data_IF_173249423613
#
_entry.id   IF_173249423613
#
_cell.length_a   1.000
_cell.length_b   1.000
_cell.length_c   1.000
_cell.angle_alpha   90.00
_cell.angle_beta   90.00
_cell.angle_gamma   90.00
#
_symmetry.space_group_name_H-M   'P 1'
#
loop_
_entity.id
_entity.type
_entity.pdbx_description
1 polymer ?
#
# COMPACT_ATOMS: atom_id res chain seq x y z
N UNK A 1 -15.25 -28.20 12.17
CA UNK A 1 -14.22 -28.75 12.71
C UNK A 1 -13.16 -29.38 11.25
N UNK A 2 -11.77 -28.76 11.45
CA UNK A 2 -10.73 -29.53 10.64
C UNK A 2 -10.49 -30.50 11.00
N UNK A 3 -10.12 -31.25 9.59
CA UNK A 3 -9.88 -32.86 9.55
C UNK A 3 -8.39 -33.18 8.71
N UNK A 4 -7.31 -32.67 10.20
CA UNK A 4 -5.92 -32.43 9.73
C UNK A 4 -5.67 -33.96 9.28
N UNK A 5 -6.23 -34.90 9.10
CA UNK A 5 -5.53 -36.10 8.49
C UNK A 5 -5.55 -36.27 6.94
N UNK A 6 -7.07 -35.08 6.13
CA UNK A 6 -7.17 -34.80 5.21
C UNK A 6 -6.24 -34.04 4.35
N UNK A 7 -6.34 -33.00 5.47
CA UNK A 7 -4.68 -32.23 5.48
C UNK A 7 -3.38 -32.86 5.01
N UNK A 8 -3.09 -33.53 5.66
CA UNK A 8 -1.58 -33.82 5.86
C UNK A 8 -1.71 -35.17 4.47
N UNK A 9 -2.31 -35.23 3.86
CA UNK A 9 -2.68 -36.11 2.22
C UNK A 9 -2.00 -35.14 1.27
N UNK A 10 -2.23 -33.97 1.59
CA UNK A 10 -1.81 -33.00 0.49
C UNK A 10 -0.46 -32.03 0.81
N UNK A 11 0.24 -32.78 1.83
CA UNK A 11 1.57 -32.15 2.21
C UNK A 11 2.74 -32.19 0.86
N UNK A 12 2.87 -33.53 0.56
CA UNK A 12 3.14 -34.13 -0.49
C UNK A 12 3.37 -33.37 -1.95
N UNK A 13 2.11 -32.77 -2.41
CA UNK A 13 2.02 -32.21 -3.43
C UNK A 13 1.94 -30.41 -2.91
N UNK A 14 1.77 -29.99 -2.30
CA UNK A 14 2.02 -28.59 -1.56
C UNK A 14 3.76 -28.91 -1.54
N UNK A 15 4.31 -29.76 -1.32
CA UNK A 15 6.03 -29.53 -1.47
C UNK A 15 6.26 -29.50 -2.90
N UNK A 16 6.17 -30.41 -3.52
CA UNK A 16 6.34 -30.11 -5.17
C UNK A 16 6.11 -29.05 -5.57
N UNK A 17 5.22 -28.52 -5.68
CA UNK A 17 4.37 -27.05 -5.82
C UNK A 17 5.45 -26.01 -5.55
N UNK A 18 5.86 -26.00 -4.38
CA UNK A 18 6.33 -25.02 -3.95
C UNK A 18 7.90 -25.29 -4.50
N UNK A 19 8.56 -26.54 -4.96
CA UNK A 19 10.11 -26.68 -5.48
C UNK A 19 10.06 -26.65 -7.17
N UNK A 20 8.86 -26.28 -7.97
CA UNK A 20 8.79 -25.82 -9.10
C UNK A 20 8.22 -24.26 -8.67
N UNK A 21 8.04 -23.71 -8.11
CA UNK A 21 7.59 -22.41 -8.04
C UNK A 21 9.14 -21.44 -7.66
N UNK A 22 9.42 -22.33 -6.76
CA UNK A 22 11.14 -21.71 -6.36
C UNK A 22 12.46 -21.28 -7.67
N UNK A 23 11.80 -23.10 -8.63
CA UNK A 23 12.58 -22.91 -9.54
C UNK A 23 12.10 -21.80 -11.00
N UNK A 24 11.12 -22.36 -10.87
CA UNK A 24 10.37 -20.93 -11.69
C UNK A 24 10.64 -19.12 -11.38
N UNK A 25 10.22 -19.11 -10.12
CA UNK A 25 10.58 -17.84 -9.45
C UNK A 25 12.28 -17.06 -9.63
N UNK A 26 13.11 -18.86 -9.53
CA UNK A 26 14.80 -17.93 -10.01
C UNK A 26 15.09 -17.64 -11.43
N UNK A 27 14.18 -18.33 -12.73
CA UNK A 27 14.14 -18.16 -13.94
C UNK A 27 13.33 -16.83 -14.31
N UNK A 28 12.62 -16.51 -13.52
CA UNK A 28 11.90 -15.33 -13.57
C UNK A 28 13.04 -14.17 -12.92
N UNK A 29 13.85 -14.46 -11.81
CA UNK A 29 14.52 -13.15 -11.51
C UNK A 29 15.85 -13.40 -12.31
N UNK A 30 16.54 -14.26 -12.91
CA UNK A 30 17.40 -14.16 -14.37
C UNK A 30 16.80 -13.40 -15.26
N UNK A 31 15.47 -13.42 -15.54
CA UNK A 31 15.45 -13.02 -16.74
C UNK A 31 15.44 -11.49 -16.99
N UNK A 32 14.78 -11.05 -15.25
CA UNK A 32 14.51 -9.70 -14.55
C UNK A 32 15.62 -9.27 -14.90
N UNK A 33 16.80 -9.64 -14.39
CA UNK A 33 18.33 -8.92 -14.20
C UNK A 33 18.83 -8.60 -15.53
N UNK A 34 18.39 -9.46 -17.12
CA UNK A 34 18.88 -9.10 -18.04
C UNK A 34 18.10 -7.94 -19.02
N UNK A 35 16.74 -8.17 -18.14
CA UNK A 35 16.12 -6.74 -18.75
C UNK A 35 15.80 -5.60 -18.60
N UNK A 36 16.60 -5.42 -17.05
CA UNK A 36 17.04 -4.36 -16.56
C UNK A 36 18.16 -4.18 -16.81
N UNK A 37 19.37 -4.51 -16.92
CA UNK A 37 20.43 -4.23 -17.79
C UNK A 37 20.14 -3.65 -19.57
N UNK A 38 19.39 -4.24 -20.06
CA UNK A 38 18.98 -3.72 -21.28
C UNK A 38 18.46 -2.59 -21.50
N UNK A 39 17.35 -2.02 -20.37
CA UNK A 39 16.81 -1.08 -20.45
C UNK A 39 17.22 0.10 -19.54
N UNK A 40 18.80 -0.18 -18.68
CA UNK A 40 19.61 0.83 -18.39
C UNK A 40 20.45 1.55 -19.62
N UNK A 41 20.54 0.61 -20.57
CA UNK A 41 21.32 0.92 -21.73
C UNK A 41 20.26 1.89 -22.76
N UNK A 42 19.03 1.75 -22.83
CA UNK A 42 18.40 2.16 -23.85
C UNK A 42 17.02 3.20 -22.99
N UNK A 43 17.21 3.61 -21.37
CA UNK A 43 16.81 4.53 -20.58
C UNK A 43 15.72 5.40 -21.45
N UNK A 44 16.71 6.51 -22.00
CA UNK A 44 16.08 7.92 -22.35
C UNK A 44 15.16 7.70 -23.84
N UNK A 45 15.33 6.58 -24.54
CA UNK A 45 14.70 5.79 -25.65
C UNK A 45 12.95 5.42 -24.93
N UNK A 46 13.08 4.60 -23.89
CA UNK A 46 12.24 4.02 -22.79
C UNK A 46 11.56 5.19 -22.34
N UNK A 47 12.06 6.20 -22.21
CA UNK A 47 11.39 7.49 -21.32
C UNK A 47 10.42 8.14 -22.50
N UNK A 48 11.02 8.31 -23.79
CA UNK A 48 10.17 8.97 -24.50
C UNK A 48 9.18 8.22 -25.45
N UNK A 49 9.15 6.65 -24.90
CA UNK A 49 8.20 6.11 -25.73
C UNK A 49 7.24 5.81 -24.95
N UNK A 50 7.16 6.03 -23.38
CA UNK A 50 6.16 5.56 -22.46
C UNK A 50 5.79 7.09 -22.16
N UNK A 51 6.53 8.37 -22.57
CA UNK A 51 5.83 9.86 -22.39
C UNK A 51 4.96 9.95 -23.84
N UNK A 52 5.16 9.30 -25.30
CA UNK A 52 4.69 9.30 -26.62
C UNK A 52 3.22 8.54 -26.69
N UNK A 53 3.40 7.09 -25.54
CA UNK A 53 2.63 6.15 -25.82
C UNK A 53 1.15 5.85 -24.43
N UNK A 54 1.47 6.75 -23.50
CA UNK A 54 1.32 6.79 -21.62
C UNK A 54 -0.46 7.09 -21.93
N UNK A 55 -1.19 7.17 -23.24
CA UNK A 55 -2.32 7.16 -23.31
C UNK A 55 -3.02 5.93 -24.04
N UNK A 56 -2.02 5.01 -24.11
CA UNK A 56 -2.28 3.79 -25.09
C UNK A 56 -2.12 2.71 -24.08
N UNK A 57 -1.05 2.92 -23.18
CA UNK A 57 -0.86 1.53 -22.52
C UNK A 57 -2.11 1.28 -21.50
N UNK A 58 -2.69 -0.04 -21.15
CA UNK A 58 -3.40 -0.96 -20.46
C UNK A 58 -3.41 -1.06 -18.72
N UNK A 59 -1.79 -0.59 -18.54
CA UNK A 59 -1.48 -0.83 -17.30
C UNK A 59 -0.83 0.33 -16.56
N UNK A 60 -0.53 0.59 -15.69
CA UNK A 60 0.09 1.64 -15.09
C UNK A 60 1.65 1.25 -14.97
N UNK A 61 2.34 2.46 -15.62
CA UNK A 61 3.97 2.80 -15.11
C UNK A 61 4.54 3.22 -14.74
N UNK A 62 5.58 3.00 -13.91
CA UNK A 62 6.21 3.97 -12.73
C UNK A 62 7.53 4.52 -14.08
N UNK A 63 7.69 6.02 -14.12
CA UNK A 63 8.22 6.65 -14.65
C UNK A 63 9.41 7.05 -13.56
N UNK A 64 10.86 6.23 -14.28
CA UNK A 64 12.09 6.40 -13.15
C UNK A 64 12.19 8.01 -12.93
N UNK A 65 12.92 8.36 -12.04
CA UNK A 65 12.85 10.10 -11.76
C UNK A 65 14.63 10.08 -11.95
N UNK A 66 15.48 8.94 -11.65
CA UNK A 66 16.63 8.91 -12.18
C UNK A 66 17.14 7.52 -12.60
N UNK A 67 18.68 7.58 -13.33
CA UNK A 67 19.62 6.55 -13.52
C UNK A 67 18.85 5.11 -12.95
N UNK A 68 18.61 3.88 -14.14
CA UNK A 68 18.15 2.64 -13.48
C UNK A 68 19.33 1.71 -12.90
N UNK A 69 20.74 2.33 -12.69
CA UNK A 69 21.73 1.89 -12.08
C UNK A 69 22.08 2.75 -10.81
N UNK A 70 21.55 3.56 -10.73
CA UNK A 70 21.60 4.46 -9.66
C UNK A 70 21.74 4.24 -8.18
N UNK A 71 22.87 3.71 -7.58
CA UNK A 71 23.16 3.46 -5.86
C UNK A 71 23.86 4.23 -5.68
N UNK A 72 22.87 4.96 -4.18
CA UNK A 72 23.34 5.59 -3.29
C UNK A 72 23.56 4.72 -1.90
N UNK A 73 24.76 5.18 -1.34
CA UNK A 73 24.99 5.23 -0.10
C UNK A 73 23.95 5.86 1.20
N UNK A 74 22.91 5.17 1.74
CA UNK A 74 22.20 5.68 2.98
C UNK A 74 23.35 6.03 3.63
N UNK A 75 23.33 7.15 4.46
CA UNK A 75 23.55 7.56 5.60
C UNK A 75 23.16 6.44 6.98
N UNK A 76 24.31 6.74 7.60
CA UNK A 76 24.16 5.90 8.99
C UNK A 76 22.52 6.48 9.79
N UNK A 77 21.83 5.48 10.02
CA UNK A 77 20.51 5.77 10.65
C UNK A 77 21.19 6.75 12.17
N UNK A 78 20.36 7.46 12.51
CA UNK A 78 20.18 8.69 13.47
C UNK A 78 19.70 7.87 15.41
N UNK A 79 21.22 7.50 15.79
CA UNK A 79 20.82 6.99 17.43
C UNK A 79 19.56 7.21 18.00
N UNK A 80 18.49 8.10 17.76
CA UNK A 80 17.71 8.87 18.38
C UNK A 80 16.71 8.62 17.29
N UNK A 81 15.77 8.34 17.44
CA UNK A 81 14.63 8.30 16.52
C UNK A 81 13.21 7.80 17.36
N UNK A 82 11.73 7.78 16.63
CA UNK A 82 11.29 7.55 17.09
C UNK A 82 10.09 7.42 15.60
N UNK A 83 9.48 6.09 15.87
CA UNK A 83 8.40 5.26 14.62
C UNK A 83 7.07 5.28 15.23
N UNK A 84 6.01 5.34 14.47
CA UNK A 84 4.61 6.19 14.95
C UNK A 84 3.87 4.77 13.94
N UNK A 85 3.42 3.80 13.92
CA UNK A 85 2.40 2.97 13.16
C UNK A 85 0.94 3.15 13.99
N UNK A 86 0.30 2.58 12.46
CA UNK A 86 -1.22 2.13 13.03
C UNK A 86 -1.41 1.02 11.96
N UNK A 87 -2.38 0.41 12.04
CA UNK A 87 -3.05 -0.84 11.48
C UNK A 87 -4.51 -1.01 12.28
N UNK A 88 -5.59 -1.53 11.47
CA UNK A 88 -6.86 -1.49 11.72
C UNK A 88 -7.51 -3.13 11.48
N UNK A 89 -8.36 -3.30 12.28
CA UNK A 89 -9.15 -4.36 12.06
C UNK A 89 -10.05 -3.80 11.96
N UNK A 90 -11.69 -4.92 11.72
CA UNK A 90 -13.15 -4.42 11.58
C UNK A 90 -13.95 -5.67 11.73
N UNK A 91 -14.92 -5.51 12.56
CA UNK A 91 -16.19 -6.32 12.26
C UNK A 91 -17.38 -5.70 11.62
N UNK A 92 -17.87 -6.96 10.66
CA UNK A 92 -18.79 -7.16 9.91
C UNK A 92 -20.10 -6.85 10.67
N UNK A 93 -21.12 -6.16 10.13
CA UNK A 93 -22.50 -5.95 10.93
C UNK A 93 -23.37 -7.49 10.44
N UNK A 94 -23.55 -7.90 11.33
CA UNK A 94 -24.42 -9.29 11.89
C UNK A 94 -25.85 -9.38 11.65
N UNK A 95 -26.90 -9.61 10.63
CA UNK A 95 -28.11 -9.82 10.79
C UNK A 95 -29.01 -11.07 11.94
N UNK A 96 -27.97 -11.19 12.43
CA UNK A 96 -27.74 -12.20 13.81
C UNK A 96 -27.64 -11.83 15.21
N UNK A 97 -27.53 -10.64 15.28
CA UNK A 97 -27.44 -10.04 16.63
C UNK A 97 -28.59 -9.32 16.84
N UNK A 98 -28.40 -8.78 18.19
CA UNK A 98 -29.12 -7.87 18.67
C UNK A 98 -29.04 -6.57 18.12
N UNK A 99 -28.20 -6.09 18.21
CA UNK A 99 -27.92 -4.72 16.68
C UNK A 99 -27.08 -4.44 16.10
N UNK A 100 -27.93 -4.64 14.92
CA UNK A 100 -26.86 -3.92 13.86
C UNK A 100 -25.98 -2.72 13.09
N UNK A 101 -24.92 -2.87 14.09
CA UNK A 101 -23.46 -2.21 13.95
C UNK A 101 -22.14 -2.61 13.42
N UNK A 102 -21.39 -2.13 13.05
CA UNK A 102 -20.30 -2.50 13.03
C UNK A 102 -18.91 -1.75 13.59
N UNK A 103 -17.93 -2.42 14.01
CA UNK A 103 -16.93 -1.99 14.51
C UNK A 103 -15.52 -1.79 13.90
N UNK A 104 -14.65 -0.75 13.83
CA UNK A 104 -13.62 0.04 13.39
C UNK A 104 -12.82 -0.11 14.41
N UNK A 105 -11.65 -0.55 14.67
CA UNK A 105 -10.30 -0.59 16.06
C UNK A 105 -9.03 -0.46 15.35
N UNK A 106 -8.40 0.57 15.47
CA UNK A 106 -7.25 1.22 15.27
C UNK A 106 -6.21 0.77 16.28
N UNK A 107 -5.27 -0.31 16.03
CA UNK A 107 -4.02 -0.32 16.93
C UNK A 107 -3.11 0.96 16.70
N UNK A 108 -2.75 1.46 17.95
CA UNK A 108 -1.72 2.31 17.21
C UNK A 108 -0.24 2.17 17.98
N UNK A 109 1.08 2.46 17.80
CA UNK A 109 2.31 1.97 18.51
C UNK A 109 3.05 2.95 17.93
N UNK A 110 3.99 3.89 18.99
CA UNK A 110 4.57 4.29 19.07
C UNK A 110 5.55 3.71 19.97
N UNK A 111 7.32 3.74 19.04
CA UNK A 111 8.55 3.05 19.38
C UNK A 111 9.43 3.80 19.65
N UNK A 112 10.77 4.31 20.54
CA UNK A 112 12.00 5.12 21.00
C UNK A 112 13.02 4.40 20.87
N UNK A 113 13.55 4.63 20.03
CA UNK A 113 14.42 4.19 19.34
C UNK A 113 16.11 4.56 19.98
N UNK A 114 17.04 4.34 20.90
CA UNK A 114 17.68 5.20 21.87
C UNK A 114 17.52 6.04 22.79
N UNK A 115 16.39 6.44 23.01
CA UNK A 115 15.85 7.12 23.95
C UNK A 115 15.78 7.01 25.49
N UNK A 116 15.49 5.59 25.55
CA UNK A 116 15.19 5.22 27.17
C UNK A 116 13.97 5.47 27.40
N UNK A 117 12.86 5.80 26.59
CA UNK A 117 10.87 6.27 26.75
C UNK A 117 11.05 4.88 27.11
N UNK A 118 9.29 4.69 27.15
CA UNK A 118 8.27 3.88 27.22
C UNK A 118 7.56 3.76 26.39
N UNK A 119 7.31 2.52 25.13
CA UNK A 119 6.43 2.69 24.07
C UNK A 119 5.37 2.91 24.16
N UNK A 120 4.35 3.64 23.17
CA UNK A 120 3.12 3.47 23.44
C UNK A 120 2.63 2.40 22.50
N UNK A 121 1.71 1.58 23.29
CA UNK A 121 0.99 0.90 22.81
C UNK A 121 -0.65 0.60 22.85
N UNK A 122 -1.43 1.01 21.73
CA UNK A 122 -3.09 1.03 22.27
C UNK A 122 -3.81 1.00 21.26
N UNK A 123 -5.05 1.15 21.23
CA UNK A 123 -5.77 1.01 20.71
C UNK A 123 -7.53 1.95 20.55
N UNK A 124 -7.54 2.31 19.92
CA UNK A 124 -9.13 2.86 19.31
C UNK A 124 -10.50 2.51 18.98
N UNK A 125 -10.66 1.79 19.58
CA UNK A 125 -12.33 0.99 18.58
C UNK A 125 -13.24 1.81 18.90
N UNK A 126 -14.54 2.10 17.76
CA UNK A 126 -15.00 2.86 17.12
C UNK A 126 -16.65 1.84 16.64
N UNK A 127 -17.14 2.25 17.58
CA UNK A 127 -18.79 1.48 17.23
C UNK A 127 -19.61 2.55 16.49
N UNK A 128 -19.88 2.06 15.16
CA UNK A 128 -21.08 2.51 13.98
C UNK A 128 -21.83 1.86 13.76
N UNK A 129 -23.17 2.66 14.28
CA UNK A 129 -24.56 2.33 14.36
C UNK A 129 -25.79 2.66 13.91
N UNK A 130 -25.66 4.19 13.22
CA UNK A 130 -26.54 4.95 13.16
C UNK A 130 -26.76 5.23 11.33
N UNK A 131 -28.14 5.42 11.37
CA UNK A 131 -28.12 5.25 9.66
C UNK A 131 -27.30 5.64 8.57
N UNK A 132 -26.82 7.02 8.67
CA UNK A 132 -26.09 7.62 8.50
C UNK A 132 -24.34 6.74 8.27
N UNK A 133 -24.33 6.23 9.04
CA UNK A 133 -22.72 5.28 9.25
C UNK A 133 -23.05 3.70 8.21
N UNK A 134 -24.25 3.16 8.34
CA UNK A 134 -24.74 2.23 7.73
C UNK A 134 -24.73 2.03 6.46
N UNK A 135 -25.95 3.30 5.99
CA UNK A 135 -26.85 3.10 4.90
C UNK A 135 -26.15 4.61 3.89
N UNK A 136 -25.47 5.05 4.30
CA UNK A 136 -24.91 6.87 3.21
C UNK A 136 -23.85 5.91 2.09
N UNK A 137 -23.40 4.36 2.12
CA UNK A 137 -22.32 4.28 1.18
C UNK A 137 -23.52 3.65 0.23
N UNK A 138 -24.50 3.44 0.32
CA UNK A 138 -25.85 2.43 -0.26
C UNK A 138 -26.10 3.54 -1.71
N UNK A 139 -26.10 4.85 -1.31
CA UNK A 139 -26.19 6.04 -2.74
C UNK A 139 -25.25 5.96 -3.82
N UNK A 140 -24.35 5.13 -3.22
CA UNK A 140 -22.83 5.14 -4.14
C UNK A 140 -22.98 3.83 -4.65
N UNK A 141 -23.97 2.82 -4.90
CA UNK A 141 -23.57 1.72 -5.05
C UNK A 141 -22.40 0.43 -3.98
N UNK A 142 -22.31 1.05 -3.29
CA UNK A 142 -20.76 0.54 -2.64
C UNK A 142 -21.57 -0.33 -1.32
N UNK A 143 -20.96 -1.42 -0.97
CA UNK A 143 -21.76 -2.57 0.06
C UNK A 143 -21.23 -2.02 1.29
N UNK A 144 -21.85 -2.16 2.24
CA UNK A 144 -21.00 -1.73 3.92
C UNK A 144 -19.79 -2.30 4.34
N UNK A 145 -19.84 -3.56 4.36
CA UNK A 145 -18.19 -4.22 4.21
C UNK A 145 -17.16 -3.89 3.82
N UNK A 146 -17.12 -3.28 2.13
CA UNK A 146 -16.68 -2.32 1.92
C UNK A 146 -16.24 -1.15 2.06
N UNK A 147 -17.42 -0.43 2.00
CA UNK A 147 -16.78 0.79 2.69
C UNK A 147 -16.06 1.29 4.14
N UNK A 148 -16.34 0.12 5.29
CA UNK A 148 -15.95 -0.15 6.23
C UNK A 148 -14.29 -0.10 6.27
N UNK A 149 -14.13 -0.77 5.19
CA UNK A 149 -12.98 -0.70 4.46
C UNK A 149 -11.51 0.36 4.70
N UNK A 150 -12.65 1.23 3.41
CA UNK A 150 -12.31 2.55 3.57
C UNK A 150 -12.10 3.42 4.16
N UNK A 151 -13.44 3.25 5.18
CA UNK A 151 -13.77 4.35 6.50
C UNK A 151 -12.55 4.14 7.67
N UNK A 152 -12.01 2.43 7.18
CA UNK A 152 -10.69 2.61 8.55
C UNK A 152 -9.25 2.47 7.98
N UNK A 153 -8.82 2.89 6.62
CA UNK A 153 -7.89 3.48 5.96
C UNK A 153 -7.93 5.29 6.49
N UNK A 154 -9.08 5.51 6.32
CA UNK A 154 -9.25 7.04 6.34
C UNK A 154 -8.70 7.16 8.49
N UNK A 155 -9.39 6.33 9.19
CA UNK A 155 -8.95 6.23 10.39
C UNK A 155 -7.57 6.08 11.05
N UNK A 156 -7.20 4.60 10.37
CA UNK A 156 -5.67 4.48 10.55
C UNK A 156 -4.79 6.02 9.80
N UNK A 157 -4.95 6.47 9.21
CA UNK A 157 -4.08 7.96 8.62
C UNK A 157 -4.23 9.01 9.49
N UNK A 158 -5.19 9.21 9.57
CA UNK A 158 -5.73 10.41 10.71
C UNK A 158 -5.09 10.20 12.35
N UNK A 159 -5.21 8.75 12.61
CA UNK A 159 -4.57 8.67 14.05
C UNK A 159 -3.17 8.95 13.97
N UNK A 160 -2.58 8.11 12.94
CA UNK A 160 -1.41 7.94 12.73
C UNK A 160 -0.99 9.83 12.57
N UNK A 161 -1.04 10.41 11.70
CA UNK A 161 -0.99 12.11 11.37
C UNK A 161 -1.03 12.94 13.18
N UNK A 162 -2.26 12.53 13.98
CA UNK A 162 -2.54 12.93 14.96
C UNK A 162 -1.68 12.46 16.03
N UNK A 163 -0.93 11.24 16.40
CA UNK A 163 -0.20 11.06 16.98
C UNK A 163 1.44 11.50 16.83
N UNK A 164 1.71 11.37 15.58
CA UNK A 164 2.65 11.94 15.26
C UNK A 164 2.99 13.42 15.12
N UNK A 165 2.23 14.11 15.00
CA UNK A 165 2.05 15.19 15.19
C UNK A 165 1.82 16.41 16.51
N UNK A 166 1.36 15.63 17.40
CA UNK A 166 0.78 16.15 18.76
C UNK A 166 0.82 15.41 19.60
N UNK A 167 2.42 14.59 19.55
CA UNK A 167 2.87 14.01 20.71
C UNK A 167 3.38 14.96 21.99
N UNK A 168 2.80 14.86 22.73
CA UNK A 168 3.48 15.48 23.86
C UNK A 168 2.92 15.00 25.49
N UNK A 169 4.65 14.44 25.51
CA UNK A 169 5.29 13.99 26.83
C UNK A 169 6.29 12.79 26.67
N UNK A 170 7.61 12.86 26.85
CA UNK A 170 7.73 13.96 28.24
C UNK A 170 7.91 15.42 27.99
N UNK A 171 7.76 16.37 28.67
CA UNK A 171 7.47 17.61 28.39
C UNK A 171 8.22 18.25 27.84
N UNK A 172 8.20 18.44 26.50
CA UNK A 172 8.76 19.44 25.59
C UNK A 172 8.38 19.42 23.92
N UNK A 173 8.78 20.02 22.97
CA UNK A 173 9.07 20.30 21.84
C UNK A 173 10.03 19.13 21.09
N UNK A 174 10.33 17.78 21.11
CA UNK A 174 11.16 16.69 20.42
C UNK A 174 11.85 17.74 18.60
N UNK A 175 11.97 18.98 19.03
CA UNK A 175 13.13 19.83 18.38
C UNK A 175 14.27 19.16 18.58
N UNK A 176 14.48 18.38 17.41
CA UNK A 176 15.65 17.77 16.49
C UNK A 176 16.04 16.01 16.63
N UNK A 177 14.37 15.81 17.22
CA UNK A 177 14.93 14.03 17.18
C UNK A 177 13.95 13.68 16.19
N UNK A 178 14.54 12.97 14.96
CA UNK A 178 13.61 12.21 14.02
C UNK A 178 12.72 11.51 14.52
N UNK A 179 11.40 11.91 13.54
CA UNK A 179 10.51 11.34 13.64
C UNK A 179 9.68 10.46 12.63
N UNK A 180 9.46 8.94 12.25
CA UNK A 180 8.70 8.46 11.02
C UNK A 180 7.07 7.63 11.34
N UNK A 181 6.73 8.26 10.21
CA UNK A 181 5.20 7.81 10.33
C UNK A 181 5.23 6.32 9.26
N UNK A 182 4.63 5.41 9.69
CA UNK A 182 3.83 4.52 8.89
C UNK A 182 3.31 3.59 9.06
N UNK A 183 3.13 3.15 7.64
CA UNK A 183 1.49 2.13 7.51
C UNK A 183 1.93 1.12 7.07
N UNK A 184 0.71 0.18 7.62
CA UNK A 184 0.96 -1.36 7.01
C UNK A 184 0.36 -1.03 5.78
N UNK A 185 0.94 -1.25 4.11
CA UNK A 185 0.28 -1.14 2.96
C UNK A 185 0.90 -0.32 2.01
N UNK A 186 0.36 0.34 0.87
CA UNK A 186 0.66 1.01 -0.13
C UNK A 186 0.22 2.30 0.40
N UNK A 187 1.66 3.85 0.00
CA UNK A 187 1.20 5.20 0.49
C UNK A 187 0.00 5.45 -1.22
N UNK A 188 0.12 4.66 -2.17
CA UNK A 188 -1.04 5.16 -3.27
C UNK A 188 -2.45 4.16 -3.19
N UNK A 189 -3.31 4.68 -2.98
CA UNK A 189 -4.96 4.27 -2.32
C UNK A 189 -4.99 3.83 -4.00
N UNK A 190 -4.83 3.43 -4.77
CA UNK A 190 -5.07 3.05 -6.42
C UNK A 190 -6.75 2.01 -6.28
N UNK A 191 -7.22 1.72 -5.03
CA UNK A 191 -8.44 1.29 -4.55
C UNK A 191 -9.48 1.86 -4.77
N UNK A 192 -9.03 3.37 -4.60
CA UNK A 192 -10.14 4.35 -4.27
C UNK A 192 -10.08 4.73 -5.80
N UNK A 193 -9.43 4.79 -6.77
CA UNK A 193 -9.58 5.28 -8.02
C UNK A 193 -10.94 4.80 -9.14
N UNK A 194 -11.52 3.29 -8.44
CA UNK A 194 -12.92 2.99 -8.92
C UNK A 194 -14.18 3.43 -8.28
N UNK A 195 -13.73 4.11 -7.11
CA UNK A 195 -14.90 4.32 -6.81
C UNK A 195 -15.96 5.79 -7.78
N UNK A 196 -17.26 5.99 -6.81
CA UNK A 196 -18.07 6.94 -7.35
C UNK A 196 -17.35 8.22 -7.31
N UNK A 197 -17.62 9.49 -7.76
CA UNK A 197 -16.61 10.85 -7.87
C UNK A 197 -17.06 11.14 -6.28
N UNK A 198 -18.27 10.79 -5.92
CA UNK A 198 -18.84 11.53 -4.56
C UNK A 198 -18.20 10.67 -3.41
N UNK A 199 -18.15 9.50 -3.58
CA UNK A 199 -17.48 8.82 -3.11
C UNK A 199 -16.33 9.37 -2.25
N UNK A 200 -15.37 9.14 -3.19
CA UNK A 200 -14.21 10.02 -3.35
C UNK A 200 -13.98 11.02 -2.71
N UNK A 201 -14.99 12.01 -2.91
CA UNK A 201 -14.73 13.52 -2.37
C UNK A 201 -14.99 13.27 -0.79
N UNK A 202 -15.65 11.98 -0.32
CA UNK A 202 -15.68 11.73 1.13
C UNK A 202 -14.57 11.56 1.92
N UNK A 203 -14.14 10.77 1.36
CA UNK A 203 -12.39 10.20 1.36
C UNK A 203 -10.85 10.22 1.48
N UNK A 204 -10.98 11.49 0.75
CA UNK A 204 -9.97 11.65 0.30
C UNK A 204 -9.74 13.05 0.85
N UNK A 205 -10.40 14.18 1.52
CA UNK A 205 -10.02 15.29 2.23
C UNK A 205 -9.39 14.69 3.70
N UNK A 206 -10.17 13.72 4.28
CA UNK A 206 -9.50 13.48 5.61
C UNK A 206 -8.01 13.15 5.37
N UNK A 207 -7.95 12.08 4.85
CA UNK A 207 -6.64 11.63 4.23
C UNK A 207 -5.82 12.25 3.73
N UNK A 208 -6.02 13.29 3.09
CA UNK A 208 -5.33 14.83 2.68
C UNK A 208 -4.50 15.69 3.58
N UNK A 209 -5.68 16.00 4.34
CA UNK A 209 -5.43 16.94 6.07
C UNK A 209 -4.61 16.08 6.83
N UNK A 210 -4.28 14.85 6.77
CA UNK A 210 -3.66 13.81 7.86
C UNK A 210 -2.23 14.43 6.58
N UNK A 211 -1.98 13.44 5.68
CA UNK A 211 -1.16 13.77 4.70
C UNK A 211 -0.27 15.46 5.00
N UNK A 212 -0.96 16.30 5.20
CA UNK A 212 -0.79 17.95 4.98
C UNK A 212 -0.15 17.87 6.22
N UNK A 213 -0.90 17.59 6.99
CA UNK A 213 0.06 17.52 8.74
C UNK A 213 1.64 16.90 8.94
N UNK A 214 1.55 15.86 8.63
CA UNK A 214 2.68 15.02 7.85
C UNK A 214 3.89 15.72 7.62
N UNK A 215 3.46 16.44 6.43
CA UNK A 215 4.63 17.37 5.31
C UNK A 215 4.81 18.58 6.55
N UNK A 216 3.37 19.23 6.62
CA UNK A 216 4.33 20.83 7.40
C UNK A 216 4.99 20.33 8.63
N UNK A 217 4.77 19.34 9.41
CA UNK A 217 5.79 19.13 10.66
C UNK A 217 7.35 18.78 10.14
N UNK A 218 7.11 18.38 8.81
CA UNK A 218 8.79 17.45 8.47
C UNK A 218 8.54 16.10 8.58
N UNK A 219 7.51 15.54 9.08
CA UNK A 219 7.73 13.79 9.42
C UNK A 219 7.55 13.13 8.41
N UNK A 220 8.76 12.19 7.67
CA UNK A 220 8.38 11.53 6.98
C UNK A 220 7.30 10.05 7.07
N UNK A 221 6.69 10.07 5.70
CA UNK A 221 5.50 9.22 5.58
C UNK A 221 5.75 8.32 4.62
N UNK A 222 5.85 6.57 5.33
CA UNK A 222 6.40 5.40 5.13
C UNK A 222 5.36 4.25 4.63
N UNK A 223 4.87 3.26 3.77
CA UNK A 223 4.40 2.31 3.63
C UNK A 223 5.21 1.40 3.55
N UNK A 224 4.76 -0.02 4.55
CA UNK A 224 5.63 -0.71 4.32
C UNK A 224 4.67 -1.83 3.93
N UNK A 225 5.46 -3.01 3.07
CA UNK A 225 4.86 -4.03 2.33
C UNK A 225 5.48 -5.23 2.23
N UNK A 226 5.25 -6.44 2.72
CA UNK A 226 5.41 -7.20 2.43
C UNK A 226 5.21 -8.51 1.60
N UNK A 227 6.01 -9.00 0.99
CA UNK A 227 6.05 -9.53 -0.06
C UNK A 227 5.24 -8.68 -1.32
N UNK A 228 5.94 -7.36 -2.07
CA UNK A 228 5.81 -7.02 -2.91
C UNK A 228 4.81 -6.93 -3.90
N UNK A 229 3.89 -7.13 -4.39
CA UNK A 229 3.42 -6.94 -5.93
C UNK A 229 3.19 -6.37 -6.56
N UNK A 230 3.84 -5.17 -6.52
CA UNK A 230 3.95 -4.25 -7.39
C UNK A 230 4.39 -3.80 -8.23
N UNK A 231 3.34 -3.70 -9.80
CA UNK A 231 4.32 -4.17 -10.74
C UNK A 231 4.13 -2.56 -11.56
N UNK A 232 4.08 -1.66 -10.99
CA UNK A 232 4.31 -0.48 -11.59
C UNK A 232 5.65 -0.27 -11.63
N UNK A 233 6.45 -0.73 -10.93
CA UNK A 233 8.34 -0.20 -11.37
C UNK A 233 8.48 -1.53 -12.67
N UNK A 234 8.10 -2.74 -12.47
CA UNK A 234 8.31 -3.80 -13.47
C UNK A 234 7.91 -3.72 -14.49
N UNK A 235 6.65 -3.34 -14.48
CA UNK A 235 5.95 -2.59 -15.74
C UNK A 235 6.60 -1.53 -16.50
N UNK A 236 7.34 -0.91 -16.21
CA UNK A 236 8.53 0.04 -17.15
C UNK A 236 9.12 -0.88 -18.01
N UNK A 237 9.66 -2.11 -17.31
CA UNK A 237 10.51 -3.12 -18.16
C UNK A 237 9.67 -3.78 -19.48
N UNK A 238 8.47 -3.58 -19.46
CA UNK A 238 7.15 -4.52 -20.62
C UNK A 238 8.06 -3.62 -21.68
N UNK A 239 8.23 -1.82 -21.67
CA UNK A 239 8.41 -1.39 -22.77
C UNK A 239 9.69 -1.75 -23.80
N UNK A 240 10.80 -2.37 -22.84
CA UNK A 240 11.80 -3.29 -23.37
C UNK A 240 11.67 -4.21 -24.16
N UNK A 241 10.49 -5.17 -23.56
CA UNK A 241 10.31 -6.84 -24.05
C UNK A 241 8.69 -6.20 -24.89
N UNK A 242 8.75 -5.07 -25.90
CA UNK A 242 7.32 -4.95 -26.39
C UNK A 242 7.85 -5.58 -27.67
N UNK A 243 7.16 -6.55 -28.41
CA UNK A 243 7.09 -7.13 -29.20
C UNK A 243 7.10 -6.35 -30.70
N UNK A 244 6.43 -5.71 -30.17
CA UNK A 244 5.87 -4.36 -31.40
C UNK A 244 6.67 -3.07 -31.78
N UNK A 245 6.78 -2.68 -32.76
CA UNK A 245 7.17 -1.25 -32.79
C UNK A 245 7.29 -0.33 -32.02
N UNK A 246 5.71 0.06 -31.46
CA UNK A 246 5.19 0.84 -30.48
C UNK A 246 4.15 0.12 -29.69
N UNK A 247 4.21 0.70 -28.48
CA UNK A 247 3.47 0.13 -27.87
C UNK A 247 1.69 0.69 -27.69
N UNK A 248 1.66 0.56 -28.58
CA UNK A 248 -0.12 0.72 -28.71
C UNK A 248 -0.86 -0.44 -28.10
N UNK A 249 -0.79 -0.54 -26.56
CA UNK A 249 -1.38 -2.06 -26.29
C UNK A 249 -2.60 -1.76 -26.38
N UNK A 250 -3.52 -0.61 -26.37
CA UNK A 250 -4.87 -0.56 -27.08
C UNK A 250 -5.53 -1.62 -28.06
N UNK A 251 -4.38 -1.43 -29.36
CA UNK A 251 -4.96 -1.90 -30.67
C UNK A 251 -4.32 -3.28 -30.33
N UNK A 252 -3.17 -3.73 -30.33
CA UNK A 252 -2.05 -4.97 -30.45
C UNK A 252 -2.54 -5.66 -28.98
N UNK A 253 -3.01 -5.52 -27.30
CA UNK A 253 -3.45 -6.07 -26.70
C UNK A 253 -4.77 -5.89 -26.00
N UNK A 254 -5.28 -6.09 -26.41
CA UNK A 254 -6.76 -5.41 -25.87
C UNK A 254 -7.58 -7.11 -25.87
N UNK A 255 -7.46 -7.94 -26.57
CA UNK A 255 -7.58 -9.49 -26.49
C UNK A 255 -6.76 -10.27 -25.84
N UNK A 256 -5.71 -9.68 -24.97
CA UNK A 256 -4.69 -10.73 -24.78
C UNK A 256 -5.28 -11.43 -23.35
N UNK A 257 -5.53 -12.19 -22.83
CA UNK A 257 -5.54 -12.52 -21.47
C UNK A 257 -4.67 -12.89 -20.95
N UNK A 258 -3.50 -12.13 -21.02
CA UNK A 258 -2.33 -12.29 -20.04
C UNK A 258 -2.48 -10.36 -19.69
N UNK A 259 -3.70 -10.08 -18.82
CA UNK A 259 -3.65 -8.31 -18.56
C UNK A 259 -3.25 -8.59 -16.80
N UNK A 260 -2.27 -8.98 -16.60
CA UNK A 260 -1.69 -9.41 -15.50
C UNK A 260 -0.24 -8.51 -15.11
#
# INVERSE_FOLDING_TARGET
MLDLAKLAGQLPQISQHLSAEAQASNQRLIRAKSLLEQAQNRQQELLEIQQLWRDRLIFNVATPTEPLDTHININLVPNQHSVFATDGSQISPSHHEVAYCYLINVGRVMLHYGQSLHPLLDSLPEIFYKPEDLYACKQWGIRTEEWMGYRRTVSEVQILAEMACRWVNPPGSHQGIPNLAMVDGYLIYWFLEGLPTEAREHLLPPIFTAWEQLRETGIPFMGYLSASRSNEASNFLRLETCPYEHPDCTTHCSNSQERL
#
